data_IF_803597172565
#
_entry.id   IF_803597172565
#
_cell.length_a   1.000
_cell.length_b   1.000
_cell.length_c   1.000
_cell.angle_alpha   90.00
_cell.angle_beta   90.00
_cell.angle_gamma   90.00
#
_symmetry.space_group_name_H-M   'P 1'
#
loop_
_entity.id
_entity.type
_entity.pdbx_description
1 polymer ?
#
# COMPACT_ATOMS: atom_id res chain seq x y z
N UNK A 1 0.54 15.46 -20.17
CA UNK A 1 0.72 15.35 -19.07
C UNK A 1 2.21 14.82 -18.61
N UNK A 2 2.58 15.17 -17.28
CA UNK A 2 3.69 14.75 -17.30
C UNK A 2 3.39 13.35 -16.55
N UNK A 3 4.21 11.85 -16.70
CA UNK A 3 3.80 10.80 -16.29
C UNK A 3 4.58 11.01 -14.65
N UNK A 4 3.89 10.77 -13.83
CA UNK A 4 4.19 10.48 -12.48
C UNK A 4 5.27 9.46 -12.75
N UNK A 5 6.59 9.69 -11.87
CA UNK A 5 7.27 8.49 -11.88
C UNK A 5 7.13 7.19 -10.71
N UNK A 6 6.76 7.95 -9.46
CA UNK A 6 6.53 7.35 -8.43
C UNK A 6 5.33 6.20 -8.62
N UNK A 7 4.07 7.10 -9.94
CA UNK A 7 3.05 6.72 -9.82
C UNK A 7 3.21 5.15 -11.24
N UNK A 8 4.35 5.17 -11.81
CA UNK A 8 4.47 4.12 -13.02
C UNK A 8 5.19 3.52 -12.11
N UNK A 9 6.46 3.73 -11.15
CA UNK A 9 6.79 2.51 -11.11
C UNK A 9 6.27 1.59 -9.59
N UNK A 10 5.43 2.27 -8.78
CA UNK A 10 4.37 1.43 -8.02
C UNK A 10 3.49 0.85 -8.77
N UNK A 11 2.89 1.61 -10.09
CA UNK A 11 1.99 0.40 -10.73
C UNK A 11 2.47 -0.62 -11.30
N UNK A 12 4.05 -0.71 -11.50
CA UNK A 12 5.15 -1.78 -12.30
C UNK A 12 4.86 -2.88 -11.33
N UNK A 13 5.13 -2.21 -10.06
CA UNK A 13 4.91 -3.73 -8.68
C UNK A 13 3.72 -4.42 -8.66
N UNK A 14 2.90 -3.74 -9.32
CA UNK A 14 1.75 -4.68 -9.15
C UNK A 14 0.66 -5.44 -10.40
N UNK A 15 1.41 -4.95 -11.46
CA UNK A 15 1.00 -5.14 -12.65
C UNK A 15 0.92 -6.51 -13.13
N UNK A 16 0.91 -7.52 -12.07
CA UNK A 16 1.41 -9.10 -12.44
C UNK A 16 -0.03 -10.46 -11.38
N UNK A 17 -0.93 -9.69 -11.23
CA UNK A 17 -1.92 -10.46 -10.37
C UNK A 17 -3.57 -9.67 -10.99
N UNK A 18 -4.56 -10.16 -10.86
CA UNK A 18 -5.62 -10.13 -10.89
C UNK A 18 -6.17 -9.81 -9.69
N UNK A 19 -6.91 -8.34 -9.40
CA UNK A 19 -7.24 -7.09 -8.56
C UNK A 19 -6.10 -7.18 -7.29
N UNK A 20 -4.84 -7.07 -7.67
CA UNK A 20 -4.15 -7.09 -6.43
C UNK A 20 -4.88 -6.11 -4.90
N UNK A 21 -4.07 -6.83 -3.67
CA UNK A 21 -4.32 -6.57 -2.84
C UNK A 21 -2.89 -5.71 -2.27
N UNK A 22 -2.85 -4.46 -1.98
CA UNK A 22 -2.06 -3.71 -1.59
C UNK A 22 -1.79 -3.07 -0.29
N UNK A 23 -0.88 -2.99 0.63
CA UNK A 23 -0.65 -2.49 1.67
C UNK A 23 0.19 -1.31 1.63
N UNK A 24 -0.18 0.06 2.32
CA UNK A 24 0.98 0.98 2.43
C UNK A 24 0.69 2.07 3.56
N UNK A 25 1.39 3.07 3.80
CA UNK A 25 1.79 3.54 4.56
C UNK A 25 1.46 5.55 4.33
N UNK A 26 1.19 5.48 3.09
CA UNK A 26 1.40 6.80 2.95
C UNK A 26 0.00 7.08 1.57
N UNK A 27 -0.67 8.66 1.74
CA UNK A 27 -1.59 9.00 0.70
C UNK A 27 -1.04 8.78 -0.71
N UNK A 28 0.22 9.29 -1.07
CA UNK A 28 0.77 9.42 -2.38
C UNK A 28 0.84 7.89 -3.22
N UNK A 29 0.93 6.86 -2.31
CA UNK A 29 1.23 5.54 -2.98
C UNK A 29 -0.26 5.07 -3.26
N UNK A 30 -1.03 5.32 -2.24
CA UNK A 30 -2.77 5.17 -2.17
C UNK A 30 -3.17 5.54 -3.66
N UNK A 31 -3.06 6.84 -4.15
CA UNK A 31 -3.31 8.00 -4.64
C UNK A 31 -3.06 7.50 -6.31
N UNK A 32 -1.70 7.07 -6.37
CA UNK A 32 -0.94 6.54 -7.45
C UNK A 32 -1.59 5.15 -8.01
N UNK A 33 -2.28 4.21 -7.12
CA UNK A 33 -2.79 3.00 -7.45
C UNK A 33 -4.20 3.05 -7.31
N UNK A 34 -4.95 4.26 -6.82
CA UNK A 34 -6.39 4.34 -7.26
C UNK A 34 -6.50 5.25 -8.60
N UNK A 35 -5.98 5.94 -8.88
CA UNK A 35 -6.16 6.83 -9.78
C UNK A 35 -6.46 6.23 -11.52
N UNK A 36 -5.65 4.86 -12.30
CA UNK A 36 -5.67 4.84 -13.12
C UNK A 36 -5.20 3.17 -13.61
N UNK A 37 -5.42 2.56 -12.35
CA UNK A 37 -4.94 1.36 -12.65
C UNK A 37 -6.81 -0.27 -12.64
N UNK A 38 -6.74 -0.52 -14.36
CA UNK A 38 -7.58 -1.41 -14.22
C UNK A 38 -6.35 -3.17 -14.38
N UNK A 39 -6.43 -3.52 -13.44
CA UNK A 39 -7.34 -4.41 -12.67
C UNK A 39 -7.95 -3.52 -11.22
N UNK A 40 -9.20 -3.74 -10.99
CA UNK A 40 -9.62 -3.07 -9.58
C UNK A 40 -8.65 -3.53 -8.14
N UNK A 41 -7.56 -2.75 -7.93
CA UNK A 41 -6.42 -2.79 -6.97
C UNK A 41 -7.19 -2.43 -5.50
N UNK A 42 -7.09 -3.40 -5.04
CA UNK A 42 -7.68 -2.80 -3.13
C UNK A 42 -6.27 -2.52 -2.30
N UNK A 43 -7.03 -1.05 -2.45
CA UNK A 43 -5.76 -0.65 -1.08
C UNK A 43 -6.10 -0.51 -0.10
N UNK A 44 -4.73 -0.89 0.86
CA UNK A 44 -4.92 -0.79 2.46
C UNK A 44 -4.41 -0.05 3.06
N UNK A 45 -4.64 1.29 3.36
CA UNK A 45 -3.78 2.40 3.44
C UNK A 45 -3.31 2.40 5.40
N UNK A 46 -2.46 2.08 6.25
CA UNK A 46 -2.76 2.16 7.38
C UNK A 46 -1.93 3.55 8.01
N UNK A 47 -3.28 4.41 9.07
CA UNK A 47 -3.22 5.41 9.46
C UNK A 47 -2.40 5.60 10.85
N UNK A 48 -1.75 6.55 11.37
CA UNK A 48 -1.27 6.48 12.57
C UNK A 48 -2.33 7.85 13.02
N UNK A 49 -2.47 8.83 12.69
CA UNK A 49 -3.46 9.90 12.65
C UNK A 49 -4.93 9.70 12.42
N UNK A 50 -6.19 9.89 12.90
CA UNK A 50 -7.33 10.19 13.17
C UNK A 50 -7.47 10.62 11.47
N UNK A 51 -6.78 12.04 11.36
CA UNK A 51 -7.01 13.37 10.38
C UNK A 51 -6.85 12.73 8.76
N UNK A 52 -6.07 11.24 8.72
CA UNK A 52 -5.23 10.97 7.94
C UNK A 52 -6.42 9.83 6.99
N UNK A 53 -7.57 9.57 8.08
CA UNK A 53 -8.78 8.66 7.45
C UNK A 53 -9.88 9.74 6.93
N UNK A 54 -9.97 10.82 6.99
CA UNK A 54 -10.81 12.13 6.24
C UNK A 54 -9.92 11.91 4.77
N UNK A 55 -8.77 11.40 4.36
CA UNK A 55 -8.05 11.39 3.26
C UNK A 55 -8.57 10.19 2.26
N UNK A 56 -9.05 9.47 2.63
CA UNK A 56 -9.98 8.12 1.96
C UNK A 56 -10.11 8.74 0.65
N UNK A 57 -9.54 8.70 -0.65
CA UNK A 57 -9.62 9.21 -2.10
C UNK A 57 -10.85 8.04 -2.64
N UNK A 58 -11.18 6.77 -2.45
CA UNK A 58 -11.67 5.82 -3.14
C UNK A 58 -12.78 5.06 -2.48
N UNK A 59 -13.41 4.06 -2.88
CA UNK A 59 -14.29 3.15 -2.72
C UNK A 59 -13.43 2.44 -2.27
N UNK A 60 -12.11 1.97 -3.33
CA UNK A 60 -11.05 0.88 -3.39
C UNK A 60 -10.12 0.97 -2.41
N UNK A 61 -10.14 2.30 -1.58
CA UNK A 61 -9.44 2.59 -0.53
C UNK A 61 -9.52 2.28 0.95
N UNK A 62 -9.07 1.28 1.96
CA UNK A 62 -9.53 0.95 3.05
C UNK A 62 -8.65 1.30 3.95
N UNK A 63 -8.99 2.38 4.78
CA UNK A 63 -7.82 3.41 5.90
C UNK A 63 -8.23 2.80 7.63
N UNK A 64 -7.01 2.28 7.52
CA UNK A 64 -7.15 1.38 9.13
C UNK A 64 -5.71 2.30 10.12
N UNK A 65 -6.48 2.74 11.26
CA UNK A 65 -6.21 3.48 11.88
C UNK A 65 -5.48 2.38 13.21
N UNK A 66 -4.52 3.03 13.85
CA UNK A 66 -3.97 2.65 14.71
C UNK A 66 -1.98 2.33 14.36
N UNK A 67 -1.50 1.71 15.58
CA UNK A 67 0.16 1.73 15.26
C UNK A 67 0.27 0.43 14.07
N UNK A 68 1.83 0.94 12.91
CA UNK A 68 1.25 0.13 12.04
C UNK A 68 1.99 -1.23 12.75
N UNK A 69 2.42 -1.75 13.77
CA UNK A 69 2.66 -3.05 14.43
C UNK A 69 1.63 -3.50 14.58
N UNK A 70 0.76 -2.88 15.58
CA UNK A 70 -0.27 -3.45 16.13
C UNK A 70 -1.25 -3.80 14.66
N UNK A 71 -1.21 -3.05 13.49
CA UNK A 71 -2.35 -3.54 12.97
C UNK A 71 -1.49 -4.42 11.81
N UNK A 72 -0.34 -4.45 11.54
CA UNK A 72 0.32 -6.02 11.01
C UNK A 72 -0.20 -6.76 11.78
N UNK A 73 -0.07 -7.19 13.01
CA UNK A 73 -0.40 -7.95 14.00
C UNK A 73 -1.87 -8.31 14.15
N UNK A 74 -2.95 -7.81 13.96
CA UNK A 74 -4.38 -7.57 13.48
C UNK A 74 -4.37 -8.21 12.12
N UNK A 75 -4.02 -7.68 10.89
CA UNK A 75 -4.12 -8.24 10.07
C UNK A 75 -3.63 -9.83 9.45
N UNK A 76 -2.04 -10.04 10.17
CA UNK A 76 -1.76 -11.57 10.46
C UNK A 76 -2.68 -12.51 10.76
N UNK A 77 -3.39 -12.06 12.29
CA UNK A 77 -4.73 -12.52 12.85
C UNK A 77 -5.57 -12.93 11.67
N UNK A 78 -6.13 -11.84 11.51
CA UNK A 78 -7.39 -12.20 10.71
C UNK A 78 -7.13 -12.95 9.09
N UNK A 79 -5.91 -13.08 8.56
CA UNK A 79 -5.44 -14.16 7.72
C UNK A 79 -5.10 -12.98 6.30
N UNK A 80 -5.19 -11.73 6.40
CA UNK A 80 -5.16 -10.79 5.60
C UNK A 80 -3.73 -11.20 4.67
N UNK A 81 -3.68 -11.08 3.60
CA UNK A 81 -1.76 -10.89 2.71
C UNK A 81 -2.18 -10.34 1.44
N UNK A 82 -1.12 -9.59 1.05
CA UNK A 82 -1.00 -8.43 0.23
C UNK A 82 -0.03 -9.05 -0.95
N UNK A 83 0.07 -8.56 -1.99
CA UNK A 83 0.32 -9.13 -3.47
C UNK A 83 1.92 -7.94 -3.62
N UNK A 84 1.66 -6.12 -3.18
CA UNK A 84 2.68 -5.82 -2.79
C UNK A 84 2.41 -5.02 -1.23
N UNK A 85 3.40 -4.39 -1.40
CA UNK A 85 3.54 -3.68 0.59
C UNK A 85 4.60 -2.39 0.55
N UNK A 86 3.83 -1.43 0.62
CA UNK A 86 4.91 0.12 0.26
C UNK A 86 4.80 0.55 1.87
N UNK A 87 5.59 0.17 2.69
CA UNK A 87 6.14 0.40 4.30
C UNK A 87 7.66 1.33 4.30
N UNK A 88 7.73 1.97 5.40
CA UNK A 88 8.81 2.63 5.63
C UNK A 88 9.31 1.05 6.31
N UNK A 89 10.54 1.40 5.76
CA UNK A 89 11.90 0.30 6.15
C UNK A 89 12.13 -0.21 7.32
N UNK A 90 11.68 0.49 8.51
CA UNK A 90 11.63 -0.07 9.54
C UNK A 90 10.68 -0.84 9.97
N UNK A 91 9.43 -0.68 9.32
CA UNK A 91 7.83 -1.06 9.88
C UNK A 91 7.83 -2.53 8.65
N UNK A 92 8.75 -2.18 7.60
CA UNK A 92 8.73 -3.64 6.83
C UNK A 92 10.14 -4.47 7.63
N UNK A 93 10.94 -4.29 8.18
CA UNK A 93 11.85 -5.05 8.96
C UNK A 93 10.67 -6.12 10.24
N UNK A 94 9.78 -5.20 10.76
CA UNK A 94 8.39 -6.17 11.43
C UNK A 94 7.85 -6.91 10.77
N UNK A 95 7.60 -7.09 9.77
CA UNK A 95 6.66 -7.48 8.70
C UNK A 95 6.14 -8.98 8.83
N UNK A 96 5.00 -9.42 9.46
CA UNK A 96 5.05 -10.78 9.64
C UNK A 96 4.65 -11.42 8.19
N UNK A 97 5.30 -12.18 8.36
CA UNK A 97 5.27 -13.50 7.09
C UNK A 97 3.87 -13.45 6.25
N UNK A 98 3.08 -13.88 7.50
CA UNK A 98 1.84 -14.37 7.00
C UNK A 98 0.79 -12.83 6.24
N UNK A 99 1.15 -11.86 6.42
CA UNK A 99 1.03 -11.02 5.79
C UNK A 99 1.28 -10.34 3.58
N UNK A 100 2.07 -11.64 3.94
CA UNK A 100 2.87 -11.65 2.60
C UNK A 100 2.00 -12.65 1.76
N UNK A 101 1.65 -12.33 0.88
CA UNK A 101 0.98 -13.40 -0.48
C UNK A 101 2.62 -14.18 -1.41
N UNK A 102 2.32 -15.07 -1.65
CA UNK A 102 2.92 -16.20 -2.39
C UNK A 102 3.30 -14.59 -3.61
N UNK A 103 4.65 -14.45 -3.53
CA UNK A 103 5.38 -13.74 -4.53
C UNK A 103 5.52 -12.00 -4.21
N UNK A 104 4.78 -12.07 -3.05
CA UNK A 104 4.49 -10.41 -2.57
C UNK A 104 6.01 -10.16 -2.97
N UNK A 105 5.91 -8.53 -3.27
CA UNK A 105 6.61 -7.51 -3.35
C UNK A 105 6.51 -6.56 -2.75
N UNK A 106 7.92 -6.45 -1.48
CA UNK A 106 7.65 -5.40 -0.38
C UNK A 106 8.39 -4.50 -0.66
N UNK A 107 8.81 -3.27 -1.10
CA UNK A 107 9.18 -1.91 -0.94
C UNK A 107 9.19 -0.79 0.00
N UNK A 108 10.22 -0.51 0.47
CA UNK A 108 10.58 0.40 0.91
C UNK A 108 10.02 1.74 0.40
N UNK A 109 9.22 2.54 1.22
CA UNK A 109 8.46 3.95 0.91
C UNK A 109 9.78 4.97 0.39
N UNK A 110 11.16 4.95 0.99
CA UNK A 110 12.01 5.60 0.63
C UNK A 110 13.24 5.72 -0.46
N UNK A 111 12.76 4.05 -0.88
CA UNK A 111 13.61 3.75 -2.38
C UNK A 111 11.97 3.99 -3.47
N UNK A 112 11.05 4.40 -2.96
CA UNK A 112 10.45 5.42 -4.10
C UNK A 112 10.57 6.64 -4.85
N UNK A 113 10.49 6.75 -6.14
CA UNK A 113 10.70 7.92 -6.81
C UNK A 113 10.08 8.99 -6.15
N UNK A 114 10.55 10.33 -6.70
CA UNK A 114 10.00 11.32 -5.98
C UNK A 114 8.23 11.60 -6.83
N UNK A 115 7.85 11.97 -6.32
CA UNK A 115 6.23 12.32 -7.03
C UNK A 115 6.77 13.36 -7.64
N UNK A 116 5.73 13.76 -9.00
CA UNK A 116 5.55 14.90 -9.66
C UNK A 116 5.07 15.93 -8.81
N UNK A 117 5.94 17.32 -8.92
CA UNK A 117 4.95 18.07 -7.94
C UNK A 117 3.67 18.61 -8.90
#
# INVERSE_FOLDING_TARGET
MARDPRASFVRAQVRHREAPRVLCADAQTAKALTSLMQPKVQVTRLAEDPVEMMGAQSDRESVVLGSPRSTLGNLAKQGKSFDAIFLPKDILADLPAEVRAVGCRAVAVESLPEAAK
#
